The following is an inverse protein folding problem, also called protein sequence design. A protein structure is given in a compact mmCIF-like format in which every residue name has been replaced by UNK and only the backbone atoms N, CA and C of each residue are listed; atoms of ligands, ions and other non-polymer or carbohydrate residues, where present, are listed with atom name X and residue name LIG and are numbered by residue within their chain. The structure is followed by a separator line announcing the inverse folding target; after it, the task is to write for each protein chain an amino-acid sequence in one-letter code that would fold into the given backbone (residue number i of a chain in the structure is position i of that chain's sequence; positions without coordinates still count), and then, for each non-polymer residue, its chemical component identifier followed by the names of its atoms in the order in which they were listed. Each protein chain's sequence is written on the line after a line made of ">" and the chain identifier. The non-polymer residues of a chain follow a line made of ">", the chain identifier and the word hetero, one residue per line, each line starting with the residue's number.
data_IF_283805959657
#
_entry.id   IF_283805959657
#
_cell.length_a   1.000
_cell.length_b   1.000
_cell.length_c   1.000
_cell.angle_alpha   90.00
_cell.angle_beta   90.00
_cell.angle_gamma   90.00
#
_symmetry.space_group_name_H-M   'P 1'
#
loop_
_entity.id
_entity.type
_entity.pdbx_description
1 polymer ?
#
# COMPACT_ATOMS: atom_id res chain seq x y z
N UNK A 1 -0.90 0.99 -16.62
CA UNK A 1 -2.28 1.58 -16.15
C UNK A 1 -3.23 0.06 -15.60
N UNK A 2 -3.14 -1.04 -16.27
CA UNK A 2 -3.61 -2.16 -16.02
C UNK A 2 -3.30 -2.63 -14.73
N UNK A 3 -1.22 -3.07 -14.44
CA UNK A 3 -0.96 -3.57 -13.30
C UNK A 3 -1.24 -2.55 -12.09
N UNK A 4 -0.86 -1.41 -12.25
CA UNK A 4 -1.69 -0.72 -10.92
C UNK A 4 -3.10 -0.52 -10.42
N UNK A 5 -4.24 -0.59 -11.36
CA UNK A 5 -5.34 -0.65 -11.32
C UNK A 5 -5.87 -2.40 -10.50
N UNK A 6 -4.82 -3.30 -11.22
CA UNK A 6 -4.96 -4.54 -10.36
C UNK A 6 -4.39 -4.85 -9.02
N UNK A 7 -3.49 -3.94 -9.24
CA UNK A 7 -2.97 -4.17 -7.40
C UNK A 7 -3.32 -3.39 -6.62
N UNK A 8 -4.11 -2.47 -6.53
CA UNK A 8 -4.65 -1.49 -5.84
C UNK A 8 -6.20 -2.35 -5.83
N UNK A 9 -7.00 -2.82 -6.20
CA UNK A 9 -7.85 -4.17 -5.95
C UNK A 9 -7.40 -4.92 -5.22
N UNK A 10 -6.37 -5.86 -5.43
CA UNK A 10 -5.67 -6.81 -4.47
C UNK A 10 -5.85 -6.02 -2.87
N UNK A 11 -5.06 -5.28 -2.97
CA UNK A 11 -5.06 -4.54 -1.73
C UNK A 11 -6.13 -3.89 -1.25
N UNK A 12 -7.26 -3.36 -1.36
CA UNK A 12 -8.70 -3.77 -1.10
C UNK A 12 -9.15 -4.39 -1.14
N UNK A 13 -9.05 -5.84 -1.68
CA UNK A 13 -9.54 -6.92 -1.69
C UNK A 13 -9.57 -6.86 -0.40
N UNK A 14 -8.01 -7.38 0.34
CA UNK A 14 -7.45 -7.97 1.31
C UNK A 14 -7.63 -7.72 2.29
N UNK A 15 -7.96 -5.93 2.60
CA UNK A 15 -9.04 -5.54 3.51
C UNK A 15 -10.51 -5.86 3.90
N UNK A 16 -11.17 -6.16 2.71
CA UNK A 16 -12.05 -6.45 2.44
C UNK A 16 -12.60 -8.25 3.24
N UNK A 17 -11.27 -8.82 3.04
CA UNK A 17 -11.30 -10.47 3.28
C UNK A 17 -11.13 -10.25 4.69
N UNK A 18 -10.50 -9.36 5.25
CA UNK A 18 -9.73 -9.29 6.76
C UNK A 18 -10.88 -9.17 8.12
N UNK A 19 -11.67 -8.37 7.11
CA UNK A 19 -13.31 -7.75 7.82
C UNK A 19 -14.00 -8.80 7.49
N UNK A 20 -14.36 -9.76 7.00
CA UNK A 20 -15.25 -10.63 6.65
C UNK A 20 -15.20 -12.23 6.78
N UNK A 21 -13.68 -12.39 6.55
CA UNK A 21 -12.84 -13.74 7.33
C UNK A 21 -12.58 -14.08 8.52
N UNK A 22 -12.35 -12.56 9.27
CA UNK A 22 -11.78 -12.83 10.81
C UNK A 22 -13.00 -13.22 11.67
N UNK A 23 -14.24 -13.70 11.41
CA UNK A 23 -15.00 -14.81 12.13
C UNK A 23 -14.53 -15.73 11.84
N UNK A 24 -14.46 -16.46 11.11
CA UNK A 24 -13.71 -17.58 10.52
C UNK A 24 -12.48 -18.53 11.12
N UNK A 25 -11.43 -16.89 11.68
CA UNK A 25 -10.26 -17.02 12.48
C UNK A 25 -9.50 -17.23 10.97
N UNK A 26 -9.83 -17.02 9.96
CA UNK A 26 -8.41 -16.50 8.69
C UNK A 26 -8.57 -15.06 8.84
N UNK A 27 -7.03 -15.02 9.12
CA UNK A 27 -6.70 -13.40 8.47
C UNK A 27 -5.98 -13.41 7.32
N UNK A 28 -5.84 -12.04 6.48
CA UNK A 28 -5.96 -12.00 5.48
C UNK A 28 -4.94 -10.57 5.27
N UNK A 29 -4.04 -10.54 5.00
CA UNK A 29 -2.62 -9.47 4.70
C UNK A 29 -2.20 -9.56 3.35
N UNK A 30 -1.55 -8.19 2.76
CA UNK A 30 -0.81 -8.76 1.47
C UNK A 30 0.78 -7.89 1.53
N UNK A 31 1.23 -8.51 0.93
CA UNK A 31 2.78 -7.63 0.74
C UNK A 31 2.98 -7.09 -0.63
N UNK A 32 3.70 -6.04 -0.57
CA UNK A 32 4.26 -5.24 -1.85
C UNK A 32 5.59 -5.37 -2.12
N UNK A 33 6.06 -6.51 -2.98
CA UNK A 33 7.47 -6.22 -2.41
C UNK A 33 8.06 -5.35 -3.62
N UNK A 34 9.71 -5.25 -3.19
CA UNK A 34 10.94 -4.03 -3.96
C UNK A 34 12.37 -5.28 -3.82
N UNK A 35 11.94 -5.53 -4.88
CA UNK A 35 12.72 -7.30 -5.28
C UNK A 35 13.11 -7.08 -6.80
N UNK A 36 14.43 -8.19 -7.13
CA UNK A 36 14.86 -8.47 -8.34
C UNK A 36 14.72 -9.49 -8.57
N UNK A 37 13.49 -9.51 -9.47
CA UNK A 37 12.98 -11.28 -10.13
C UNK A 37 12.82 -10.87 -11.59
N UNK A 38 12.66 -12.32 -12.13
CA UNK A 38 12.56 -12.38 -13.59
C UNK A 38 11.43 -11.07 -13.94
N UNK A 39 10.65 -10.42 -13.44
CA UNK A 39 9.48 -9.41 -13.69
C UNK A 39 10.25 -8.25 -13.40
N UNK A 40 11.28 -7.84 -12.82
CA UNK A 40 11.88 -6.46 -12.28
C UNK A 40 13.31 -6.69 -12.57
N UNK A 41 14.27 -7.72 -12.65
CA UNK A 41 15.65 -7.74 -13.27
C UNK A 41 15.51 -7.00 -14.75
N UNK A 42 16.98 -5.92 -15.20
CA UNK A 42 17.00 -5.75 -16.60
C UNK A 42 15.73 -4.48 -16.77
N UNK A 43 14.66 -4.47 -15.93
CA UNK A 43 13.42 -3.76 -16.41
C UNK A 43 13.53 -2.27 -14.98
N UNK A 44 13.99 -2.46 -13.96
CA UNK A 44 13.72 -1.46 -13.15
C UNK A 44 15.06 -1.47 -11.98
N UNK A 45 15.96 -2.93 -11.91
CA UNK A 45 17.32 -2.99 -11.53
C UNK A 45 17.99 -3.22 -12.60
N UNK A 46 19.31 -3.36 -12.26
CA UNK A 46 20.34 -4.22 -13.17
C UNK A 46 20.01 -6.14 -12.88
N UNK A 47 20.21 -7.12 -14.35
CA UNK A 47 20.10 -8.13 -14.37
C UNK A 47 20.40 -8.91 -14.05
N UNK A 48 22.03 -8.69 -13.14
CA UNK A 48 22.84 -9.34 -12.24
C UNK A 48 22.71 -9.07 -10.57
N UNK A 49 22.41 -10.14 -10.37
CA UNK A 49 22.65 -9.48 -8.60
C UNK A 49 24.42 -9.11 -8.12
N UNK A 50 24.23 -8.21 -7.29
CA UNK A 50 25.87 -7.68 -6.78
C UNK A 50 26.48 -8.95 -5.96
N UNK A 51 27.97 -8.98 -5.59
CA UNK A 51 28.88 -10.00 -5.12
C UNK A 51 28.39 -9.46 -3.66
N UNK A 52 27.65 -10.47 -2.61
CA UNK A 52 27.32 -10.59 -1.19
C UNK A 52 26.22 -10.16 -1.31
N UNK A 53 25.87 -8.85 -0.43
CA UNK A 53 24.12 -8.37 0.06
C UNK A 53 23.67 -7.92 -0.81
N UNK A 54 22.81 -8.57 -1.43
CA UNK A 54 21.61 -8.05 -2.05
C UNK A 54 20.51 -7.59 -2.09
N UNK A 55 20.40 -6.07 -1.39
CA UNK A 55 19.20 -5.02 -1.04
C UNK A 55 17.83 -5.71 -1.64
N UNK A 56 17.90 -5.86 -2.81
CA UNK A 56 16.75 -6.45 -4.21
C UNK A 56 16.94 -8.05 -3.76
N UNK A 57 17.57 -8.59 -3.36
CA UNK A 57 17.54 -10.42 -2.87
C UNK A 57 16.14 -10.56 -2.79
N UNK A 58 15.25 -11.64 -3.63
CA UNK A 58 13.78 -11.53 -3.18
C UNK A 58 13.60 -12.43 -1.97
N UNK A 59 14.66 -13.25 -1.66
CA UNK A 59 14.56 -13.89 -0.18
C UNK A 59 14.87 -13.46 1.44
N UNK A 60 14.81 -11.85 0.78
CA UNK A 60 14.54 -11.04 1.94
C UNK A 60 13.29 -9.85 2.28
N UNK A 61 12.38 -10.59 1.17
CA UNK A 61 10.64 -10.73 1.34
C UNK A 61 10.19 -11.70 1.90
N UNK A 62 10.93 -13.39 2.40
CA UNK A 62 10.09 -14.43 2.53
C UNK A 62 10.32 -14.75 3.84
N UNK A 63 11.19 -13.91 4.97
CA UNK A 63 10.97 -13.71 6.53
C UNK A 63 9.75 -13.44 6.77
N UNK A 64 8.93 -11.81 5.85
CA UNK A 64 7.55 -11.55 6.23
C UNK A 64 6.23 -12.67 6.03
N UNK A 65 6.40 -13.11 5.10
CA UNK A 65 5.35 -14.43 4.45
C UNK A 65 5.48 -15.21 4.99
N UNK A 66 6.40 -16.15 5.73
CA UNK A 66 6.84 -17.22 6.57
C UNK A 66 6.04 -16.77 7.95
N UNK A 67 6.26 -15.43 8.46
CA UNK A 67 5.33 -14.80 9.56
C UNK A 67 3.58 -14.69 9.30
N UNK A 68 3.43 -14.33 8.45
CA UNK A 68 2.21 -13.69 8.19
C UNK A 68 1.79 -15.59 7.98
N UNK A 69 2.18 -16.43 7.49
CA UNK A 69 1.51 -17.79 7.31
C UNK A 69 1.84 -18.87 8.67
N UNK A 70 2.32 -18.15 10.06
CA UNK A 70 2.31 -18.85 11.02
C UNK A 70 1.66 -18.69 11.84
N UNK A 71 1.36 -19.91 12.76
CA UNK A 71 0.43 -19.38 14.34
C UNK A 71 0.94 -18.61 15.78
N UNK A 72 2.24 -17.55 14.85
CA UNK A 72 2.64 -16.77 16.02
C UNK A 72 1.77 -15.30 15.10
N UNK A 73 1.47 -15.43 14.14
CA UNK A 73 0.94 -14.06 13.14
C UNK A 73 -0.62 -13.80 13.92
N UNK A 74 -0.25 -12.57 14.69
CA UNK A 74 -1.87 -12.11 14.99
C UNK A 74 -2.55 -10.33 14.75
N UNK A 75 -1.86 -10.40 13.45
CA UNK A 75 -1.93 -9.42 12.27
C UNK A 75 -2.83 -9.55 11.27
N UNK A 76 -4.03 -8.81 10.99
CA UNK A 76 -5.01 -8.74 9.62
C UNK A 76 -5.02 -7.72 9.14
N UNK A 77 -5.92 -7.62 7.53
CA UNK A 77 -5.92 -6.01 6.78
C UNK A 77 -5.17 -5.04 6.99
N UNK A 78 -3.88 -5.71 6.66
CA UNK A 78 -2.63 -4.59 6.80
C UNK A 78 -2.11 -5.45 5.32
N UNK A 79 -1.59 -4.34 4.59
CA UNK A 79 -0.49 -4.09 3.43
C UNK A 79 0.67 -3.92 3.60
N UNK A 80 2.13 -4.64 3.24
CA UNK A 80 3.23 -4.18 3.94
C UNK A 80 4.03 -4.10 2.76
N UNK A 81 5.02 -2.72 2.71
CA UNK A 81 6.01 -2.87 1.54
C UNK A 81 7.11 -3.24 2.33
N UNK A 82 7.87 -3.94 1.56
CA UNK A 82 9.12 -4.63 2.18
C UNK A 82 10.46 -5.06 1.37
N UNK A 83 11.59 -4.41 1.34
CA UNK A 83 13.10 -4.69 0.26
C UNK A 83 13.59 -5.01 1.62
N UNK A 84 15.07 -5.72 1.41
CA UNK A 84 16.01 -5.67 1.63
C UNK A 84 15.70 -5.96 3.23
N UNK A 85 16.10 -5.79 4.03
CA UNK A 85 16.14 -5.69 5.74
C UNK A 85 15.04 -4.82 6.59
N UNK A 86 14.41 -4.08 5.47
CA UNK A 86 13.42 -2.80 6.16
C UNK A 86 11.80 -3.15 5.55
N UNK A 87 10.68 -2.76 6.45
CA UNK A 87 9.43 -2.88 6.27
C UNK A 87 8.91 -1.81 6.77
N UNK A 88 7.49 -1.39 5.98
CA UNK A 88 6.57 -0.24 6.36
C UNK A 88 5.25 -0.98 5.68
N UNK A 89 4.10 -0.56 6.99
CA UNK A 89 2.80 -0.43 6.70
C UNK A 89 2.64 0.38 5.58
N UNK A 90 1.73 0.46 4.68
CA UNK A 90 1.12 0.75 3.37
C UNK A 90 -0.52 1.48 3.91
N UNK A 91 -0.50 2.36 4.80
CA UNK A 91 -1.79 2.85 5.27
C UNK A 91 -2.79 3.49 4.09
N UNK A 92 -3.44 3.08 4.17
CA UNK A 92 -4.45 3.34 3.41
C UNK A 92 -5.33 4.89 3.08
N UNK A 93 -6.19 4.88 2.48
CA UNK A 93 -7.32 6.33 2.65
C UNK A 93 -7.13 6.44 3.87
N UNK A 94 -6.70 7.98 4.10
CA UNK A 94 -6.88 8.25 5.32
C UNK A 94 -8.00 9.45 5.13
N UNK A 95 -9.20 10.03 6.32
CA UNK A 95 -9.83 11.86 5.74
C UNK A 95 -9.34 12.32 6.61
N UNK A 96 -8.98 13.16 5.32
CA UNK A 96 -9.07 14.63 5.59
C UNK A 96 -9.83 15.71 6.01
N UNK A 97 -9.30 16.66 6.64
CA UNK A 97 -10.58 18.11 7.60
C UNK A 97 -11.29 17.60 7.19
N UNK A 98 -12.84 18.07 7.82
CA UNK A 98 -13.98 17.86 7.58
C UNK A 98 -13.90 19.54 7.23
N UNK A 99 -14.31 20.27 6.07
CA UNK A 99 -14.94 21.14 6.13
C UNK A 99 -16.09 21.44 5.53
N UNK A 100 -17.12 22.21 6.03
CA UNK A 100 -18.58 22.60 5.31
C UNK A 100 -19.49 23.98 5.77
N UNK A 101 -20.35 24.09 4.81
CA UNK A 101 -21.49 25.15 4.65
C UNK A 101 -22.44 25.18 6.00
N UNK A 102 -22.60 24.23 6.86
CA UNK A 102 -23.49 23.98 7.66
C UNK A 102 -24.47 23.06 6.96
N UNK A 103 -26.08 23.06 7.77
CA UNK A 103 -26.84 22.62 7.02
C UNK A 103 -28.08 22.94 5.68
N UNK A 104 -26.69 22.99 4.82
CA UNK A 104 -27.66 23.18 3.58
C UNK A 104 -26.71 22.51 2.13
N UNK A 105 -27.25 22.81 1.28
CA UNK A 105 -26.75 22.42 -0.09
C UNK A 105 -25.47 23.59 -0.03
N UNK A 106 -24.25 23.00 -0.66
CA UNK A 106 -23.06 23.81 -1.26
C UNK A 106 -23.51 24.42 -2.69
N UNK A 107 -23.46 25.51 -2.62
CA UNK A 107 -22.73 25.82 -4.28
C UNK A 107 -21.40 25.35 -4.88
N UNK A 108 -21.70 25.54 -6.33
CA UNK A 108 -20.74 24.84 -6.84
C UNK A 108 -19.30 25.30 -6.64
N UNK A 109 -18.98 27.26 -6.46
CA UNK A 109 -18.06 28.29 -5.99
C UNK A 109 -17.50 27.42 -4.25
N UNK A 110 -18.74 27.74 -3.66
CA UNK A 110 -18.44 26.77 -1.75
C UNK A 110 -17.80 25.14 -2.29
N UNK A 111 -18.34 24.50 -3.06
CA UNK A 111 -17.60 23.22 -3.09
C UNK A 111 -16.10 23.57 -3.51
N UNK A 112 -15.86 24.32 -4.54
CA UNK A 112 -14.11 25.12 -4.40
C UNK A 112 -13.57 24.97 -3.38
N UNK A 113 -13.89 26.17 -3.19
CA UNK A 113 -13.67 26.57 -1.74
C UNK A 113 -13.14 25.81 -0.87
N UNK A 114 -14.00 24.96 -0.05
CA UNK A 114 -14.02 23.58 0.44
C UNK A 114 -13.02 22.83 0.37
N UNK A 115 -12.44 22.37 -1.19
CA UNK A 115 -11.87 21.62 -1.05
C UNK A 115 -10.19 21.82 -1.16
N UNK A 116 -9.89 23.35 -1.74
CA UNK A 116 -9.05 24.08 -1.63
C UNK A 116 -8.15 23.93 0.30
N UNK A 117 -9.26 24.23 1.12
CA UNK A 117 -9.15 23.86 2.38
C UNK A 117 -8.76 22.93 3.05
N UNK A 118 -9.68 21.72 2.68
CA UNK A 118 -9.50 20.37 3.09
C UNK A 118 -8.48 19.88 2.51
N UNK A 119 -7.61 20.39 1.40
CA UNK A 119 -6.41 19.80 0.68
C UNK A 119 -5.11 20.67 1.73
N UNK A 120 -5.01 21.96 1.83
CA UNK A 120 -4.18 22.39 2.74
C UNK A 120 -4.29 21.79 4.07
N UNK A 121 -5.17 21.17 4.43
CA UNK A 121 -4.27 20.50 5.99
C UNK A 121 -4.27 18.86 5.86
N UNK A 122 -3.91 18.58 4.86
CA UNK A 122 -3.67 16.92 4.10
C UNK A 122 -2.15 16.99 4.16
N UNK A 123 -1.36 15.66 4.10
CA UNK A 123 -0.18 15.45 3.50
C UNK A 123 -0.04 15.24 2.03
N UNK A 124 0.65 15.64 1.26
CA UNK A 124 0.86 15.19 -0.43
C UNK A 124 0.56 13.85 -0.19
N UNK A 125 0.11 13.32 -1.84
CA UNK A 125 -0.27 12.34 -2.18
C UNK A 125 1.48 11.91 -2.19
N UNK A 126 1.79 11.12 -1.85
CA UNK A 126 2.84 10.17 -2.51
C UNK A 126 3.34 10.08 -4.20
N UNK A 127 4.32 10.25 -4.66
CA UNK A 127 4.75 10.89 -6.42
C UNK A 127 4.14 9.35 -6.85
N UNK A 128 3.66 9.58 -8.03
CA UNK A 128 3.21 8.01 -8.69
C UNK A 128 4.86 6.98 -9.05
N UNK A 129 5.31 6.26 -9.24
CA UNK A 129 6.63 5.81 -9.63
C UNK A 129 6.69 5.61 -11.04
N UNK A 130 7.69 5.75 -11.20
CA UNK A 130 7.93 6.40 -12.68
C UNK A 130 7.57 8.05 -13.00
N UNK A 131 6.83 8.35 -12.60
CA UNK A 131 6.12 9.88 -12.88
C UNK A 131 7.51 11.00 -12.90
N UNK A 132 8.27 11.17 -13.75
CA UNK A 132 9.14 12.06 -13.79
C UNK A 132 9.55 13.12 -15.43
#
# INVERSE_FOLDING_TARGET
>A
GNYATAKAGIALLTIQQAAEWGRYGVLANAVAPDARTRMTAGIFYEAEAPEGWDPKGPENVSPLVCWLGSDACDVTGRVFEVTGGQLNVCDGWQKGPVESVGERMMSAAEAGELAHRSIDGTQAPAPVYGAG
#
